data_IF_979675618406
#
_entry.id   IF_979675618406
#
_cell.length_a   1.000
_cell.length_b   1.000
_cell.length_c   1.000
_cell.angle_alpha   90.00
_cell.angle_beta   90.00
_cell.angle_gamma   90.00
#
_symmetry.space_group_name_H-M   'P 1'
#
loop_
_entity.id
_entity.type
_entity.pdbx_description
1 polymer ?
#
# COMPACT_ATOMS: atom_id res chain seq x y z
N UNK A 1 -2.44 -24.60 -36.60
CA UNK A 1 -2.66 -24.44 -35.32
C UNK A 1 -2.36 -23.40 -34.84
N UNK A 2 -2.79 -22.60 -34.82
CA UNK A 2 -2.54 -20.92 -34.18
C UNK A 2 -2.21 -21.40 -32.23
N UNK A 3 -1.06 -21.65 -31.63
CA UNK A 3 -1.14 -21.88 -29.97
C UNK A 3 -1.79 -20.88 -29.78
N UNK A 4 -2.53 -20.95 -29.00
CA UNK A 4 -2.95 -19.67 -27.57
C UNK A 4 -1.90 -19.41 -27.03
N UNK A 5 -0.90 -18.48 -27.62
CA UNK A 5 -0.54 -17.62 -26.59
C UNK A 5 -1.38 -17.10 -25.88
N UNK A 6 -1.44 -17.86 -24.60
CA UNK A 6 -2.11 -17.49 -23.15
C UNK A 6 -1.66 -15.92 -22.98
N UNK A 7 -2.64 -15.14 -22.69
CA UNK A 7 -2.06 -13.87 -22.20
C UNK A 7 -1.72 -13.82 -20.50
N UNK A 8 -0.67 -14.86 -20.18
CA UNK A 8 -0.07 -14.66 -19.04
C UNK A 8 0.92 -13.90 -18.92
N UNK A 9 0.74 -12.47 -18.35
CA UNK A 9 1.43 -11.27 -18.09
C UNK A 9 2.41 -12.06 -16.70
N UNK A 10 3.72 -10.83 -16.75
CA UNK A 10 4.26 -11.26 -15.62
C UNK A 10 3.64 -12.01 -14.28
N UNK A 11 4.11 -13.08 -13.63
CA UNK A 11 3.84 -13.41 -12.59
C UNK A 11 4.37 -12.87 -11.10
N UNK A 12 3.98 -12.72 -10.28
CA UNK A 12 4.44 -12.68 -8.64
C UNK A 12 5.49 -13.14 -9.01
N UNK A 13 7.17 -12.58 -8.71
CA UNK A 13 8.12 -13.17 -8.22
C UNK A 13 9.29 -12.96 -10.10
N UNK A 14 8.23 -12.45 -11.06
CA UNK A 14 9.03 -13.30 -12.46
C UNK A 14 9.75 -11.50 -12.33
N UNK A 15 11.19 -11.26 -13.10
CA UNK A 15 12.12 -10.37 -13.05
C UNK A 15 11.80 -9.94 -14.17
N UNK A 16 11.34 -8.72 -14.88
CA UNK A 16 11.70 -8.41 -16.20
C UNK A 16 12.47 -7.01 -16.51
N UNK A 17 13.34 -6.70 -17.34
CA UNK A 17 14.42 -5.33 -17.51
C UNK A 17 14.72 -5.07 -16.47
N UNK A 18 15.36 -6.13 -15.42
CA UNK A 18 15.50 -5.50 -14.23
C UNK A 18 15.07 -5.32 -12.73
N UNK A 19 13.53 -5.55 -13.32
CA UNK A 19 12.86 -5.29 -12.35
C UNK A 19 11.98 -6.41 -11.67
N UNK A 20 11.96 -6.63 -10.69
CA UNK A 20 10.78 -8.15 -10.02
C UNK A 20 9.40 -7.31 -9.24
N UNK A 21 8.19 -8.38 -9.91
CA UNK A 21 7.12 -8.30 -9.92
C UNK A 21 6.78 -8.35 -8.59
N UNK A 22 5.92 -7.49 -7.65
CA UNK A 22 5.87 -8.00 -6.17
C UNK A 22 4.25 -7.59 -5.87
N UNK A 23 3.67 -6.90 -6.44
CA UNK A 23 2.28 -6.90 -6.27
C UNK A 23 1.85 -6.89 -7.99
N UNK A 24 0.32 -6.77 -7.74
CA UNK A 24 -0.70 -6.97 -9.22
C UNK A 24 -1.70 -6.40 -8.16
N UNK A 25 -2.63 -4.97 -8.62
CA UNK A 25 -3.90 -4.69 -8.50
C UNK A 25 -5.01 -4.22 -9.39
N UNK A 26 -6.48 -4.12 -8.94
CA UNK A 26 -7.27 -3.92 -10.15
C UNK A 26 -7.91 -2.25 -9.10
N UNK A 27 -8.69 -0.92 -9.89
CA UNK A 27 -9.23 -0.15 -9.19
C UNK A 27 -9.00 -0.14 -7.52
N UNK A 28 -7.34 0.30 -7.75
CA UNK A 28 -6.88 0.26 -6.33
C UNK A 28 -7.07 -0.84 -5.18
N UNK A 29 -6.98 -1.89 -5.49
CA UNK A 29 -7.23 -2.83 -5.13
C UNK A 29 -6.59 -3.95 -4.67
N UNK A 30 -4.74 -4.34 -4.14
CA UNK A 30 -4.38 -5.13 -4.61
C UNK A 30 -5.12 -6.99 -4.75
N UNK A 31 -5.08 -7.34 -5.75
CA UNK A 31 -5.15 -8.56 -6.11
C UNK A 31 -4.33 -9.49 -5.71
N UNK A 32 -2.78 -9.32 -6.29
CA UNK A 32 -1.59 -10.67 -5.43
C UNK A 32 -0.66 -9.79 -5.36
N UNK A 33 -0.33 -9.97 -4.14
CA UNK A 33 0.92 -9.35 -3.85
C UNK A 33 2.42 -10.37 -2.84
N UNK A 34 3.38 -10.48 -3.53
CA UNK A 34 4.25 -11.02 -3.03
C UNK A 34 4.67 -11.49 -1.29
N UNK A 35 4.72 -12.35 -0.90
CA UNK A 35 4.52 -13.00 0.39
C UNK A 35 5.24 -11.84 1.68
N UNK A 36 7.01 -11.87 1.28
CA UNK A 36 7.33 -11.16 1.94
C UNK A 36 6.93 -8.90 1.97
N UNK A 37 5.97 -9.21 0.52
CA UNK A 37 5.65 -7.94 1.13
C UNK A 37 4.53 -7.64 1.56
N UNK A 38 3.43 -8.53 1.69
CA UNK A 38 1.91 -8.47 1.78
C UNK A 38 1.70 -8.13 3.36
N UNK A 39 2.74 -8.36 4.40
CA UNK A 39 2.60 -8.04 5.83
C UNK A 39 2.73 -5.87 5.94
N UNK A 40 3.98 -5.70 5.42
CA UNK A 40 4.16 -4.61 4.98
C UNK A 40 2.85 -3.39 4.28
N UNK A 41 2.55 -3.97 3.58
CA UNK A 41 1.54 -3.60 2.45
C UNK A 41 0.11 -3.31 3.09
N UNK A 42 -0.64 -4.32 3.75
CA UNK A 42 -1.71 -4.66 4.44
C UNK A 42 -1.70 -2.96 5.63
N UNK A 43 -0.71 -3.80 6.31
CA UNK A 43 -0.66 -2.46 7.32
C UNK A 43 -0.43 -1.17 7.20
N UNK A 44 -0.06 -0.52 6.02
CA UNK A 44 0.30 0.40 5.22
C UNK A 44 -1.00 0.80 5.02
N UNK A 45 -1.58 0.06 3.65
CA UNK A 45 -3.29 0.31 3.47
C UNK A 45 -4.02 0.62 4.94
N UNK A 46 -3.84 0.00 5.87
CA UNK A 46 -4.80 0.24 7.19
C UNK A 46 -4.13 1.75 7.73
N UNK A 47 -3.09 1.76 7.74
CA UNK A 47 -3.17 3.54 8.03
C UNK A 47 -3.95 4.29 6.81
N UNK A 48 -3.52 4.15 5.78
CA UNK A 48 -3.86 5.23 4.90
C UNK A 48 -5.01 5.27 4.39
N UNK A 49 -6.12 4.28 4.59
CA UNK A 49 -7.22 4.24 4.60
C UNK A 49 -7.95 4.57 6.23
N UNK A 50 -7.09 4.41 6.84
CA UNK A 50 -7.63 5.25 8.71
C UNK A 50 -7.58 6.68 8.75
N UNK A 51 -6.51 7.06 8.09
CA UNK A 51 -6.33 8.48 7.80
C UNK A 51 -6.63 8.88 7.30
N UNK A 52 -7.37 8.35 5.79
CA UNK A 52 -8.34 9.34 5.20
C UNK A 52 -10.40 8.76 5.68
N UNK A 53 -10.41 8.01 6.02
CA UNK A 53 -11.36 7.49 6.91
C UNK A 53 -11.71 8.93 7.81
N UNK A 54 -11.41 9.24 8.98
CA UNK A 54 -10.61 9.99 9.57
C UNK A 54 -10.61 12.11 9.19
N UNK A 55 -10.67 11.84 8.52
CA UNK A 55 -9.88 13.21 8.19
C UNK A 55 -8.50 14.03 8.95
N UNK A 56 -7.21 12.66 8.64
CA UNK A 56 -6.48 13.06 9.76
C UNK A 56 -5.75 13.41 8.92
N UNK A 57 -5.13 13.58 7.58
CA UNK A 57 -4.23 14.03 6.49
C UNK A 57 -3.25 15.10 7.25
N UNK A 58 -3.97 15.91 7.55
CA UNK A 58 -3.48 17.56 8.07
C UNK A 58 -2.19 17.34 9.11
N UNK A 59 -2.66 16.11 9.93
CA UNK A 59 -1.73 15.85 11.41
C UNK A 59 -1.29 14.87 11.46
N UNK A 60 -1.03 14.08 10.04
CA UNK A 60 0.27 13.40 9.34
C UNK A 60 0.74 14.01 8.41
N UNK A 61 0.65 14.76 8.01
CA UNK A 61 1.23 15.95 6.47
C UNK A 61 1.21 15.40 5.75
N UNK A 62 0.54 14.09 5.08
CA UNK A 62 0.80 13.30 4.11
C UNK A 62 -0.31 12.87 3.28
N UNK A 63 -0.20 12.76 1.92
CA UNK A 63 -1.55 12.44 0.98
C UNK A 63 -1.78 11.21 1.08
N UNK A 64 -3.13 10.70 2.16
CA UNK A 64 -3.54 9.47 2.11
C UNK A 64 -4.29 8.14 1.32
N UNK A 65 -2.50 8.47 0.51
CA UNK A 65 -3.21 7.30 -1.44
C UNK A 65 -1.73 6.57 -1.08
N UNK A 66 -2.26 5.58 -1.00
CA UNK A 66 -1.47 3.51 -0.24
C UNK A 66 -0.03 4.25 -2.08
N UNK A 67 -0.50 4.29 -3.03
CA UNK A 67 0.19 4.22 -4.66
C UNK A 67 1.00 5.21 -3.99
N UNK A 68 0.93 6.32 -3.72
CA UNK A 68 2.04 7.76 -3.23
C UNK A 68 3.47 7.13 -2.31
N UNK A 69 2.73 6.55 -1.44
CA UNK A 69 3.74 5.98 -0.16
C UNK A 69 3.99 4.97 -0.69
N UNK A 70 3.96 4.00 -1.92
CA UNK A 70 4.74 2.94 -2.23
C UNK A 70 5.49 3.58 -2.66
N UNK A 71 5.36 4.76 -4.09
CA UNK A 71 6.50 5.22 -4.72
C UNK A 71 7.76 6.13 -3.78
N UNK A 72 7.14 6.79 -2.75
CA UNK A 72 7.97 7.26 -1.73
C UNK A 72 8.64 6.54 -0.84
N UNK A 73 8.39 5.13 -0.59
CA UNK A 73 9.39 3.95 -0.16
C UNK A 73 10.05 3.34 -1.39
N UNK A 74 10.10 3.74 -2.43
CA UNK A 74 10.60 3.41 -3.49
C UNK A 74 10.61 2.30 -4.27
N UNK A 75 9.09 1.73 -4.21
CA UNK A 75 8.71 0.89 -4.87
C UNK A 75 8.42 1.82 -6.62
N UNK A 76 8.41 0.83 -7.66
CA UNK A 76 7.84 1.44 -8.60
C UNK A 76 6.36 0.89 -9.31
N UNK A 77 5.76 1.60 -9.32
CA UNK A 77 4.42 1.45 -9.47
C UNK A 77 4.26 1.67 -11.34
N UNK A 78 3.36 0.86 -11.70
CA UNK A 78 3.31 1.15 -13.24
C UNK A 78 1.30 0.81 -13.67
N UNK A 79 0.99 1.18 -14.11
CA UNK A 79 -0.55 2.07 -14.44
C UNK A 79 -0.79 1.54 -15.91
N UNK A 80 -2.32 0.42 -16.17
CA UNK A 80 -2.24 0.23 -17.42
C UNK A 80 -3.54 0.01 -17.45
N UNK A 81 -4.44 -0.10 -18.50
CA UNK A 81 -6.20 -0.03 -18.37
C UNK A 81 -6.24 -1.14 -19.14
N UNK A 82 -7.25 -2.01 -18.68
CA UNK A 82 -8.33 -3.58 -19.75
C UNK A 82 -9.24 -3.03 -20.11
N UNK A 83 -9.45 -3.11 -21.30
CA UNK A 83 -10.98 -2.96 -21.70
C UNK A 83 -11.57 -3.91 -21.32
N UNK A 84 -13.00 -3.63 -20.90
CA UNK A 84 -14.18 -4.71 -20.77
C UNK A 84 -14.31 -5.52 -22.23
N UNK A 85 -14.23 -7.00 -22.15
CA UNK A 85 -14.16 -7.96 -23.09
C UNK A 85 -15.68 -7.22 -23.75
N UNK A 86 -16.76 -7.08 -23.06
CA UNK A 86 -17.98 -6.61 -23.58
C UNK A 86 -18.29 -5.26 -23.04
N UNK A 87 -19.51 -4.62 -24.16
CA UNK A 87 -19.79 -3.03 -23.88
C UNK A 87 -20.20 -2.82 -22.47
N UNK A 88 -20.85 -3.84 -21.97
CA UNK A 88 -21.53 -3.62 -20.62
C UNK A 88 -20.32 -4.14 -19.55
N UNK A 89 -19.25 -4.00 -19.74
CA UNK A 89 -18.01 -4.20 -18.76
C UNK A 89 -17.26 -2.94 -18.51
N UNK A 90 -17.12 -2.27 -17.96
CA UNK A 90 -16.43 -1.08 -17.86
C UNK A 90 -14.90 -1.70 -17.66
N UNK A 91 -14.31 -0.83 -18.14
CA UNK A 91 -12.26 0.12 -18.26
C UNK A 91 -12.07 -0.48 -17.07
N UNK A 92 -11.20 -0.91 -16.71
CA UNK A 92 -10.04 -1.13 -15.04
C UNK A 92 -8.82 -0.82 -15.28
N UNK A 93 -8.50 0.00 -14.78
CA UNK A 93 -7.11 0.42 -14.15
C UNK A 93 -6.64 -0.76 -13.61
N UNK A 94 -5.47 -1.50 -14.40
CA UNK A 94 -4.73 -2.44 -13.51
C UNK A 94 -3.21 -1.52 -13.12
N UNK A 95 -2.66 -2.10 -11.55
CA UNK A 95 -1.57 -1.67 -10.95
C UNK A 95 -0.71 -2.75 -10.89
N UNK A 96 0.57 -2.64 -11.17
CA UNK A 96 1.88 -2.95 -11.45
C UNK A 96 2.93 -2.72 -9.96
N UNK A 97 3.37 -3.50 -8.87
CA UNK A 97 4.63 -3.09 -7.91
C UNK A 97 5.57 -3.49 -8.34
N UNK A 98 6.87 -2.79 -8.42
CA UNK A 98 8.00 -3.30 -9.00
C UNK A 98 9.14 -3.17 -7.66
N UNK A 99 9.60 -4.06 -7.75
CA UNK A 99 11.08 -3.35 -7.32
C UNK A 99 12.49 -3.73 -8.09
N UNK A 100 13.51 -2.96 -7.90
CA UNK A 100 14.93 -3.46 -8.45
C UNK A 100 15.18 -4.75 -7.90
N UNK A 101 15.27 -5.37 -9.15
CA UNK A 101 16.09 -6.96 -8.60
C UNK A 101 17.33 -6.94 -8.53
N UNK A 102 18.25 -6.03 -8.39
CA UNK A 102 20.00 -5.72 -7.48
C UNK A 102 19.29 -5.53 -6.10
N UNK A 103 17.99 -5.19 -5.91
CA UNK A 103 17.61 -4.19 -4.11
C UNK A 103 16.20 -4.68 -3.84
N UNK A 104 16.16 -6.01 -3.70
CA UNK A 104 14.90 -6.45 -3.81
C UNK A 104 13.87 -5.91 -2.49
N UNK A 105 15.09 -6.00 -1.30
CA UNK A 105 14.51 -5.78 0.14
C UNK A 105 14.79 -3.89 0.23
N UNK A 106 15.24 -3.83 -0.56
CA UNK A 106 15.81 -1.85 -0.40
C UNK A 106 14.39 -1.04 0.19
N UNK A 107 13.18 -1.40 -0.96
CA UNK A 107 12.00 -0.90 -0.38
C UNK A 107 10.99 -1.58 0.49
N UNK A 108 10.97 -2.66 0.92
CA UNK A 108 10.56 -3.41 1.69
C UNK A 108 11.37 -2.67 3.03
N UNK A 109 12.16 -2.46 3.18
CA UNK A 109 13.00 -1.97 4.19
C UNK A 109 12.16 0.03 4.69
N UNK A 110 12.41 0.08 3.60
CA UNK A 110 11.55 1.73 3.61
C UNK A 110 10.16 1.71 4.28
N UNK A 111 9.43 0.99 3.73
CA UNK A 111 7.84 0.53 4.21
C UNK A 111 7.79 0.40 5.80
N UNK A 112 8.55 -0.52 5.93
CA UNK A 112 8.71 -1.07 7.67
C UNK A 112 8.91 0.07 8.16
N UNK A 113 10.17 1.26 7.82
CA UNK A 113 10.50 2.01 8.44
C UNK A 113 9.11 3.57 8.75
N UNK A 114 8.79 3.81 7.38
CA UNK A 114 7.47 4.42 7.64
C UNK A 114 6.35 4.17 8.21
N UNK A 115 6.09 2.53 8.51
CA UNK A 115 5.37 2.10 9.32
C UNK A 115 5.12 2.49 10.62
N UNK A 116 7.19 2.75 10.90
CA UNK A 116 7.72 3.07 12.29
C UNK A 116 7.29 4.41 12.71
N UNK A 117 7.62 4.79 12.02
CA UNK A 117 7.48 6.55 11.82
C UNK A 117 5.57 7.28 11.79
N UNK A 118 4.62 6.62 11.13
CA UNK A 118 3.42 6.75 11.31
C UNK A 118 3.04 6.27 13.04
N UNK A 119 3.39 5.42 13.40
CA UNK A 119 2.79 4.62 14.74
C UNK A 119 3.55 5.85 15.64
N UNK A 120 4.73 6.32 15.33
CA UNK A 120 5.39 7.52 16.04
C UNK A 120 4.52 8.74 15.85
N UNK A 121 4.64 9.59 14.87
CA UNK A 121 3.29 10.25 14.98
C UNK A 121 1.80 10.51 15.45
N UNK A 122 1.35 9.14 15.28
CA UNK A 122 -0.11 8.80 16.06
C UNK A 122 0.71 8.80 17.68
N UNK A 123 1.40 8.09 18.41
CA UNK A 123 1.93 8.28 19.38
C UNK A 123 2.17 10.00 20.32
N UNK A 124 2.59 10.76 19.16
CA UNK A 124 3.12 12.12 19.86
C UNK A 124 1.73 12.81 20.00
N UNK A 125 0.67 12.76 18.52
CA UNK A 125 -0.91 13.36 18.77
C UNK A 125 -1.65 12.75 19.83
N UNK A 126 -1.41 12.19 20.81
CA UNK A 126 -1.81 11.44 21.87
C UNK A 126 -1.44 12.03 23.22
N UNK A 127 -2.74 12.47 24.58
CA UNK A 127 -2.23 12.81 25.18
C UNK A 127 -0.84 11.93 26.11
N UNK A 128 -0.11 12.58 26.79
CA UNK A 128 0.77 11.80 27.27
C UNK A 128 0.57 10.59 28.17
N UNK A 129 -0.49 10.85 28.99
CA UNK A 129 -1.10 9.69 29.67
C UNK A 129 -2.44 8.59 28.60
N UNK A 130 -1.98 8.58 27.67
CA UNK A 130 -2.21 7.67 26.35
C UNK A 130 -1.70 7.54 25.13
N UNK A 131 -0.21 7.85 25.39
CA UNK A 131 0.33 7.34 24.47
C UNK A 131 0.89 5.81 24.17
N UNK A 132 0.73 5.31 25.62
CA UNK A 132 0.55 3.63 25.34
C UNK A 132 0.03 2.78 24.91
N UNK A 133 -0.98 3.14 24.58
CA UNK A 133 -2.25 2.91 24.27
C UNK A 133 -2.05 2.46 22.44
N UNK A 134 -1.11 3.32 21.97
CA UNK A 134 -0.52 2.33 20.82
C UNK A 134 -0.30 1.05 20.77
N UNK A 135 0.61 0.69 21.69
CA UNK A 135 0.97 -0.46 22.00
C UNK A 135 0.14 -1.24 22.25
N UNK A 136 -0.95 -1.26 22.36
CA UNK A 136 -1.95 -2.21 23.03
C UNK A 136 -3.07 -2.44 22.18
N UNK A 137 -3.12 -1.55 20.94
CA UNK A 137 -4.33 -1.19 19.94
C UNK A 137 -3.90 -2.62 18.85
N UNK A 138 -4.40 -3.11 18.45
CA UNK A 138 -3.97 -4.53 17.87
C UNK A 138 -4.14 -4.05 16.29
N UNK A 139 -4.66 -3.05 15.89
CA UNK A 139 -4.85 -2.31 14.53
C UNK A 139 -4.31 -0.72 14.62
N UNK A 140 -3.94 -0.14 13.58
CA UNK A 140 -3.60 1.12 12.92
C UNK A 140 -5.17 2.03 13.52
N UNK A 141 -6.34 1.42 13.28
CA UNK A 141 -7.02 2.13 13.32
C UNK A 141 -8.48 2.48 14.28
N UNK A 142 -7.50 1.62 15.52
CA UNK A 142 -8.04 1.69 17.21
C UNK A 142 -7.19 3.18 17.30
N UNK A 143 -5.97 3.44 17.07
CA UNK A 143 -4.98 4.52 16.99
C UNK A 143 -6.06 5.72 16.75
N UNK A 144 -6.26 5.47 15.52
CA UNK A 144 -6.78 6.71 14.47
C UNK A 144 -7.86 6.64 14.81
N UNK A 145 -8.92 6.25 15.22
CA UNK A 145 -10.31 6.38 15.40
C UNK A 145 -10.10 7.24 16.62
N UNK A 146 -9.07 6.84 18.02
CA UNK A 146 -9.04 7.65 19.50
C UNK A 146 -8.92 9.03 19.09
N UNK A 147 -7.53 9.14 18.33
CA UNK A 147 -6.91 10.49 17.98
C UNK A 147 -8.12 11.73 17.36
N UNK A 148 -8.98 10.89 16.41
CA UNK A 148 -10.06 11.85 15.63
C UNK A 148 -11.28 12.11 16.78
N UNK A 149 -11.77 11.47 18.00
CA UNK A 149 -12.45 11.88 18.56
C UNK A 149 -11.62 11.98 19.81
N UNK A 150 -10.62 12.26 19.84
CA UNK A 150 -10.17 13.60 20.53
C UNK A 150 -9.88 14.74 20.63
N UNK A 151 -10.28 15.11 19.25
CA UNK A 151 -9.71 16.37 17.92
C UNK A 151 -11.47 16.92 18.34
N UNK A 152 -12.27 16.54 18.31
CA UNK A 152 -13.90 16.92 18.49
C UNK A 152 -13.95 17.27 19.76
#
# INVERSE_FOLDING_TARGET
MTSADSFEGPKIGDTLDGQTLVAVGIDFTFTEVHPDHAAAFKLLDQWMSGIRLYDLEDAFDLDAVLWDELLDCGYEVGEGEIDGETPDKPMVTVFDVWVDAANPRGPLAAAEARLTELKEIAADLLPVGLRGAVASHETPLETLKLIAQLAE
#
